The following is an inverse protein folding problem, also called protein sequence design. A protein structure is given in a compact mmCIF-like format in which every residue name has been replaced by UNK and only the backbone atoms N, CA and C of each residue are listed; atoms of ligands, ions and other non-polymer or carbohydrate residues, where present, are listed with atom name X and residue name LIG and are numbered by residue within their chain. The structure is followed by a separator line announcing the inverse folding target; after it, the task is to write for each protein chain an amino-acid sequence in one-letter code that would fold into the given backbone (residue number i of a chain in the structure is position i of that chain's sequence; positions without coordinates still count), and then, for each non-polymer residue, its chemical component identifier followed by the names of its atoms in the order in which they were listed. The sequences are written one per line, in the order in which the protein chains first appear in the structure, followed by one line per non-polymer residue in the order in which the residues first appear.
data_IF_795860738413
#
_entry.id   IF_795860738413
#
_cell.length_a   1.000
_cell.length_b   1.000
_cell.length_c   1.000
_cell.angle_alpha   90.00
_cell.angle_beta   90.00
_cell.angle_gamma   90.00
#
_symmetry.space_group_name_H-M   'P 1'
#
loop_
_entity.id
_entity.type
_entity.pdbx_description
1 polymer ?
#
# COMPACT_ATOMS: atom_id res chain seq x y z
N UNK A 1 -10.91 4.77 -2.40
CA UNK A 1 -10.83 6.01 -2.60
C UNK A 1 -12.28 6.74 -2.95
N UNK A 2 -13.37 7.75 -2.19
CA UNK A 2 -14.09 8.14 -2.45
C UNK A 2 -14.19 9.04 -4.18
N UNK A 3 -15.24 8.92 -4.52
CA UNK A 3 -15.04 9.91 -5.89
C UNK A 3 -14.41 11.30 -6.16
N UNK A 4 -15.10 11.54 -4.82
CA UNK A 4 -14.39 13.20 -4.38
C UNK A 4 -13.18 13.25 -4.14
N UNK A 5 -12.00 12.25 -3.78
CA UNK A 5 -10.95 12.16 -3.00
C UNK A 5 -10.43 11.58 -4.55
N UNK A 6 -10.53 11.06 -5.60
CA UNK A 6 -9.29 10.36 -6.23
C UNK A 6 -8.81 11.82 -7.06
N UNK A 7 -8.98 12.18 -7.33
CA UNK A 7 -7.95 12.96 -8.11
C UNK A 7 -7.47 14.45 -7.02
N UNK A 8 -6.27 14.48 -6.64
CA UNK A 8 -5.69 15.69 -5.87
C UNK A 8 -5.43 17.17 -6.74
N UNK A 9 -5.59 18.21 -5.95
CA UNK A 9 -5.57 19.22 -6.71
C UNK A 9 -4.12 18.85 -7.31
N UNK A 10 -3.50 19.82 -8.98
CA UNK A 10 -2.37 19.04 -9.08
C UNK A 10 -1.26 19.85 -8.41
N UNK A 11 -0.36 19.36 -7.87
CA UNK A 11 0.49 19.60 -7.22
C UNK A 11 0.58 18.90 -5.54
N UNK A 12 -0.39 18.42 -5.11
CA UNK A 12 -0.76 17.94 -3.92
C UNK A 12 -1.36 16.55 -3.97
N UNK A 13 -0.57 15.36 -3.03
CA UNK A 13 -0.68 14.10 -2.48
C UNK A 13 -2.19 13.87 -2.79
N UNK A 14 -2.22 12.69 -4.05
CA UNK A 14 -3.99 11.88 -3.81
C UNK A 14 -3.70 11.47 -2.64
N UNK A 15 -4.97 11.15 -2.22
CA UNK A 15 -5.56 10.45 -0.83
C UNK A 15 -5.49 8.76 -1.14
N UNK A 16 -4.98 8.63 -2.48
CA UNK A 16 -4.35 7.25 -2.99
C UNK A 16 -2.89 7.13 -2.82
N UNK A 17 -2.31 8.29 -2.74
CA UNK A 17 -0.40 8.28 -2.09
C UNK A 17 -0.66 8.60 -0.31
N UNK A 18 -1.58 8.75 0.00
CA UNK A 18 -1.59 9.06 1.45
C UNK A 18 -1.89 7.78 2.20
N UNK A 19 -3.00 7.00 1.54
CA UNK A 19 -3.79 5.54 1.87
C UNK A 19 -2.38 4.30 1.94
N UNK A 20 -1.12 4.64 0.53
CA UNK A 20 -0.10 3.59 0.63
C UNK A 20 1.28 3.85 1.54
N UNK A 21 1.31 5.76 1.86
CA UNK A 21 1.59 5.46 2.78
C UNK A 21 1.51 5.10 4.08
N UNK A 22 0.81 5.33 4.72
CA UNK A 22 -0.07 4.79 6.06
C UNK A 22 -0.36 3.25 5.88
N UNK A 23 -0.06 2.73 5.00
CA UNK A 23 -0.15 1.21 4.78
C UNK A 23 1.30 0.75 4.78
N UNK A 24 2.53 1.36 3.88
CA UNK A 24 3.58 1.06 4.68
C UNK A 24 4.53 1.50 5.52
N UNK A 25 3.79 2.68 6.08
CA UNK A 25 4.08 3.13 7.94
C UNK A 25 3.86 2.25 8.44
N UNK A 26 2.58 1.75 8.56
CA UNK A 26 2.16 0.42 9.47
C UNK A 26 2.90 -0.93 9.79
N UNK A 27 2.83 -0.75 8.16
CA UNK A 27 3.53 -2.25 8.36
C UNK A 27 5.17 -2.47 8.98
N UNK A 28 5.65 -1.04 8.49
CA UNK A 28 7.30 -1.34 8.61
C UNK A 28 7.39 -0.84 10.43
N UNK A 29 6.01 -0.28 11.05
CA UNK A 29 6.24 0.00 12.64
C UNK A 29 5.82 -1.64 13.28
N UNK A 30 5.15 -2.47 12.72
CA UNK A 30 4.60 -3.63 12.58
C UNK A 30 5.83 -5.05 12.40
N UNK A 31 6.69 -4.47 12.12
CA UNK A 31 7.57 -5.88 11.69
C UNK A 31 6.68 -6.47 10.76
N UNK A 32 5.69 -5.71 9.77
CA UNK A 32 5.15 -6.64 8.49
C UNK A 32 6.05 -5.90 7.55
N UNK A 33 6.22 -6.39 6.17
CA UNK A 33 7.50 -6.19 5.51
C UNK A 33 6.86 -6.60 4.10
N UNK A 34 6.11 -7.58 4.18
CA UNK A 34 4.92 -8.32 2.83
C UNK A 34 3.76 -8.41 2.83
N UNK A 35 3.03 -8.33 1.86
CA UNK A 35 1.95 -8.29 1.22
C UNK A 35 1.51 -9.08 0.12
N UNK A 36 0.25 -10.06 0.17
CA UNK A 36 0.09 -10.43 -0.98
C UNK A 36 -1.02 -9.81 -1.09
N UNK A 37 -1.29 -8.87 -2.36
CA UNK A 37 -2.69 -8.79 -3.13
C UNK A 37 -2.84 -8.61 -4.69
N UNK A 38 -4.22 -9.75 -4.71
CA UNK A 38 -4.42 -9.71 -5.71
C UNK A 38 -5.30 -8.45 -6.32
N UNK A 39 -5.03 -8.23 -8.02
CA UNK A 39 -5.21 -6.55 -8.35
C UNK A 39 -4.64 -6.70 -9.78
N UNK A 40 -5.59 -5.71 -10.52
CA UNK A 40 -5.23 -5.65 -12.02
C UNK A 40 -3.89 -5.20 -12.37
N UNK A 41 -3.49 -6.33 -13.66
CA UNK A 41 -1.83 -6.14 -13.89
C UNK A 41 -0.92 -4.91 -13.49
N UNK A 42 -2.04 -3.51 -14.16
CA UNK A 42 -1.45 -2.43 -14.69
C UNK A 42 -0.86 -2.11 -12.89
N UNK A 43 -1.65 -2.14 -12.02
CA UNK A 43 -1.51 -2.07 -10.47
C UNK A 43 0.03 -2.48 -9.87
N UNK A 44 0.94 -3.69 -10.29
CA UNK A 44 1.97 -4.23 -10.34
C UNK A 44 3.20 -3.18 -11.09
N UNK A 45 2.85 -2.56 -12.31
CA UNK A 45 3.95 -1.93 -12.42
C UNK A 45 3.95 -0.17 -11.67
N UNK A 46 2.31 0.06 -10.86
CA UNK A 46 2.65 1.18 -9.65
C UNK A 46 3.20 0.67 -8.96
N UNK A 47 3.35 -0.34 -8.51
CA UNK A 47 3.84 -0.85 -7.25
C UNK A 47 5.69 -0.96 -7.40
N UNK A 48 6.09 -1.52 -9.00
CA UNK A 48 7.17 -1.53 -8.47
C UNK A 48 8.15 -0.08 -9.22
N UNK A 49 6.97 0.92 -9.80
CA UNK A 49 7.21 2.87 -9.63
C UNK A 49 7.67 3.43 -8.46
N UNK A 50 6.89 2.76 -7.39
CA UNK A 50 7.18 2.81 -5.91
C UNK A 50 8.10 1.56 -5.32
N UNK A 51 8.28 1.21 -6.09
CA UNK A 51 10.03 0.51 -5.24
C UNK A 51 9.32 -0.80 -4.33
N UNK A 52 8.00 -0.90 -4.86
CA UNK A 52 7.93 -2.18 -3.86
C UNK A 52 8.54 -3.59 -5.29
N UNK A 53 9.16 -4.52 -4.24
CA UNK A 53 9.12 -5.84 -4.80
C UNK A 53 8.23 -6.79 -5.11
N UNK A 54 7.66 -6.56 -6.70
CA UNK A 54 6.58 -7.28 -6.81
C UNK A 54 7.08 -8.93 -7.21
N UNK A 55 6.47 -10.03 -6.94
CA UNK A 55 6.56 -11.31 -7.35
C UNK A 55 5.45 -11.70 -7.43
N UNK A 56 5.41 -12.04 -8.86
CA UNK A 56 4.04 -12.71 -9.17
C UNK A 56 4.02 -13.64 -8.10
N UNK A 57 2.74 -14.61 -7.83
CA UNK A 57 2.08 -15.62 -7.11
C UNK A 57 2.08 -17.41 -8.18
N UNK A 58 1.77 -16.79 -9.46
CA UNK A 58 1.16 -17.54 -10.21
C UNK A 58 0.33 -16.41 -11.69
N UNK A 59 0.39 -17.68 -12.57
CA UNK A 59 -0.37 -16.99 -14.23
C UNK A 59 -1.40 -15.68 -13.64
N UNK A 60 -1.29 -15.08 -14.88
CA UNK A 60 -2.76 -14.05 -14.92
C UNK A 60 -4.08 -14.76 -14.89
N UNK A 61 -5.06 -14.27 -14.07
CA UNK A 61 -6.41 -15.16 -14.47
C UNK A 61 -7.39 -13.82 -14.91
N UNK A 62 -8.91 -14.15 -15.44
CA UNK A 62 -9.63 -13.65 -15.64
C UNK A 62 -11.00 -13.82 -14.89
N UNK A 63 -11.42 -12.86 -14.14
CA UNK A 63 -12.92 -13.52 -13.69
C UNK A 63 -14.00 -11.96 -14.21
N UNK A 64 -14.68 -12.63 -15.52
CA UNK A 64 -16.27 -11.70 -15.74
C UNK A 64 -14.52 -10.98 -16.79
N UNK A 65 -15.18 -9.79 -16.51
CA UNK A 65 -14.11 -8.87 -17.58
C UNK A 65 -12.95 -7.93 -16.43
N UNK A 66 -12.65 -8.55 -15.85
CA UNK A 66 -11.17 -8.06 -15.22
C UNK A 66 -10.19 -9.00 -15.17
N UNK A 67 -9.03 -8.78 -15.86
CA UNK A 67 -7.72 -9.71 -15.21
C UNK A 67 -7.50 -8.67 -13.91
N UNK A 68 -7.23 -10.24 -13.34
CA UNK A 68 -6.39 -10.04 -12.01
C UNK A 68 -4.75 -10.88 -12.18
N UNK A 69 -3.88 -10.43 -11.23
CA UNK A 69 -2.78 -11.48 -10.78
C UNK A 69 -2.51 -11.17 -9.12
N UNK A 70 -2.13 -12.68 -8.89
CA UNK A 70 -1.93 -12.70 -7.34
C UNK A 70 -0.17 -12.24 -6.92
N UNK A 71 -0.17 -11.54 -6.52
CA UNK A 71 1.53 -10.36 -6.24
C UNK A 71 1.74 -10.42 -5.27
N UNK A 72 2.75 -10.95 -4.63
CA UNK A 72 3.72 -11.11 -3.38
C UNK A 72 4.01 -9.52 -3.72
N UNK A 73 3.66 -8.73 -2.55
CA UNK A 73 4.94 -7.38 -2.64
C UNK A 73 5.61 -7.42 -1.60
N UNK A 74 7.00 -7.00 -1.21
CA UNK A 74 7.72 -6.65 -0.64
C UNK A 74 8.12 -5.23 -0.55
N UNK A 75 8.08 -4.45 1.08
CA UNK A 75 8.81 -2.55 0.81
C UNK A 75 9.56 -2.90 2.35
N UNK A 76 9.75 -1.76 1.99
CA UNK A 76 11.25 -1.14 3.48
C UNK A 76 10.99 0.19 3.67
N UNK A 77 11.89 0.47 4.42
CA UNK A 77 12.05 2.01 4.29
C UNK A 77 12.12 2.74 3.56
N UNK A 78 12.84 2.15 2.04
CA UNK A 78 13.29 2.75 0.95
C UNK A 78 12.11 3.39 0.34
N UNK A 79 10.96 2.08 0.26
CA UNK A 79 9.94 1.99 -0.78
C UNK A 79 8.94 3.06 -0.08
N UNK A 80 9.18 3.63 1.78
CA UNK A 80 8.50 4.20 1.98
C UNK A 80 9.19 5.96 1.78
N UNK A 81 9.98 6.09 1.95
CA UNK A 81 10.68 7.26 1.44
C UNK A 81 10.54 7.65 -0.25
N UNK A 82 10.55 6.71 -1.57
CA UNK A 82 10.06 7.04 -1.93
C UNK A 82 8.19 7.29 -2.72
N UNK A 83 7.44 6.53 -1.73
CA UNK A 83 6.32 7.05 -1.34
C UNK A 83 6.14 8.72 -0.78
N UNK A 84 6.44 8.69 -0.07
CA UNK A 84 6.80 10.44 0.19
C UNK A 84 7.24 11.71 -0.28
N UNK A 85 8.46 10.86 -1.07
CA UNK A 85 8.70 11.86 -1.68
C UNK A 85 7.87 12.26 -3.01
N UNK A 86 6.72 10.94 -3.69
CA UNK A 86 5.75 11.13 -4.71
C UNK A 86 4.73 12.15 -3.72
N UNK A 87 4.48 12.40 -2.83
CA UNK A 87 3.36 12.89 -2.16
C UNK A 87 3.68 14.15 -1.57
N UNK A 88 5.34 14.31 -2.15
CA UNK A 88 5.79 15.66 -1.85
C UNK A 88 5.33 16.05 -0.33
N UNK A 89 5.30 15.09 0.42
CA UNK A 89 4.85 15.48 2.13
C UNK A 89 5.55 14.41 3.22
N UNK A 90 6.46 14.61 4.40
CA UNK A 90 6.71 13.56 4.61
C UNK A 90 6.52 13.30 5.83
N UNK A 91 5.40 14.01 6.51
CA UNK A 91 5.10 14.11 7.94
C UNK A 91 4.62 12.78 7.89
N UNK A 92 4.19 11.57 9.15
CA UNK A 92 3.84 10.39 8.96
C UNK A 92 1.80 10.58 8.98
N UNK A 93 1.27 9.67 8.28
CA UNK A 93 -0.03 9.69 7.97
C UNK A 93 -0.80 9.08 9.06
N UNK A 94 -0.33 8.19 10.15
CA UNK A 94 -0.86 7.42 11.08
C UNK A 94 -0.44 8.30 12.41
N UNK A 95 -2.03 8.41 12.52
CA UNK A 95 -2.38 9.34 14.11
C UNK A 95 -1.43 8.61 15.20
N UNK A 96 -0.82 9.44 16.05
CA UNK A 96 -0.05 9.20 17.29
C UNK A 96 -1.34 8.88 18.30
N UNK A 97 -1.53 7.85 18.32
CA UNK A 97 -2.70 7.40 18.94
C UNK A 97 -3.40 6.19 18.21
N UNK A 98 -2.92 5.12 18.31
CA UNK A 98 -3.08 3.79 17.79
C UNK A 98 -3.98 3.09 19.39
N UNK A 99 -5.41 2.95 19.26
CA UNK A 99 -5.51 1.98 20.22
C UNK A 99 -4.52 0.98 20.56
N UNK A 100 -4.29 0.59 22.00
CA UNK A 100 -3.28 -0.18 22.24
C UNK A 100 -4.60 -1.24 22.11
N UNK A 101 -3.85 -2.63 21.72
CA UNK A 101 -4.65 -3.64 21.41
C UNK A 101 -5.65 -4.17 22.49
N UNK A 102 -6.53 -3.74 22.56
CA UNK A 102 -7.89 -4.25 22.97
C UNK A 102 -8.26 -5.84 22.48
N UNK A 103 -7.36 -6.16 23.60
CA UNK A 103 -7.28 -8.26 23.14
C UNK A 103 -7.24 -8.99 21.86
N UNK A 104 -5.59 -9.08 22.21
CA UNK A 104 -5.50 -10.87 21.71
C UNK A 104 -5.93 -11.58 22.97
N UNK A 105 -7.17 -11.88 22.94
CA UNK A 105 -7.36 -13.18 23.92
C UNK A 105 -7.12 -14.52 23.22
N UNK A 106 -5.56 -15.04 23.56
CA UNK A 106 -5.24 -16.45 23.00
C UNK A 106 -6.83 -16.79 23.37
N UNK A 107 -6.81 -17.56 21.99
CA UNK A 107 -8.01 -18.44 22.14
C UNK A 107 -7.13 -19.92 22.66
N UNK A 108 -7.34 -20.37 23.49
CA UNK A 108 -6.45 -21.22 23.87
C UNK A 108 -7.72 -22.87 23.67
#
# INVERSE_FOLDING_TARGET
VAPVCRDGRRGVATVGTELIAGFVEWGLKRGVDKVIIEFEPMWVLRALQLHFLATPLGYQRTYGNQQVVATLLTFNEHTLDVVRSRRNHFAPVLARGYPDMLGQRRAS
#
